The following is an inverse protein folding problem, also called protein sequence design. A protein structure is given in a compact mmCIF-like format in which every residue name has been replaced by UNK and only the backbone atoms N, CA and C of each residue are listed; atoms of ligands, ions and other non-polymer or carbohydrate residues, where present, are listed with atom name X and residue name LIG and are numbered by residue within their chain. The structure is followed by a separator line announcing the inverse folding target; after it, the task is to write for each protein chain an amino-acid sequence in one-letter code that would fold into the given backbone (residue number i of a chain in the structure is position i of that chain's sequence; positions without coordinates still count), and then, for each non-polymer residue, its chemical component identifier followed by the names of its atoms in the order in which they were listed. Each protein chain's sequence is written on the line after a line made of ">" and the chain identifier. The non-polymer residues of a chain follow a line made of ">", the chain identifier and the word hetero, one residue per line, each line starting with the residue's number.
data_IF_597655097970
#
_entry.id   IF_597655097970
#
_cell.length_a   1.000
_cell.length_b   1.000
_cell.length_c   1.000
_cell.angle_alpha   90.00
_cell.angle_beta   90.00
_cell.angle_gamma   90.00
#
_symmetry.space_group_name_H-M   'P 1'
#
loop_
_entity.id
_entity.type
_entity.pdbx_description
1 polymer ?
#
# COMPACT_ATOMS: atom_id res chain seq x y z
N UNK A 1 -47.86 33.27 51.98
CA UNK A 1 -46.88 32.14 52.08
C UNK A 1 -47.00 30.95 51.41
N UNK A 2 -48.02 30.37 50.86
CA UNK A 2 -47.94 29.39 50.06
C UNK A 2 -47.56 29.38 48.61
N UNK A 3 -47.71 30.32 47.60
CA UNK A 3 -47.44 31.27 47.08
C UNK A 3 -45.79 30.79 46.46
N UNK A 4 -45.12 31.52 47.32
CA UNK A 4 -43.60 31.76 47.33
C UNK A 4 -43.24 30.36 47.10
N UNK A 5 -43.74 29.54 47.77
CA UNK A 5 -43.02 27.59 48.00
C UNK A 5 -43.38 27.02 46.99
N UNK A 6 -44.37 27.78 46.17
CA UNK A 6 -44.78 27.07 44.54
C UNK A 6 -44.05 27.17 43.78
N UNK A 7 -43.70 28.53 43.56
CA UNK A 7 -42.80 29.00 42.39
C UNK A 7 -40.86 28.78 42.90
N UNK A 8 -40.74 28.39 43.96
CA UNK A 8 -39.50 27.98 44.64
C UNK A 8 -39.44 26.28 43.99
N UNK A 9 -40.31 25.76 44.25
CA UNK A 9 -40.49 24.42 43.76
C UNK A 9 -40.83 24.32 42.36
N UNK A 10 -41.27 25.16 41.42
CA UNK A 10 -41.18 25.27 40.29
C UNK A 10 -39.87 25.38 39.63
N UNK A 11 -39.17 26.37 40.08
CA UNK A 11 -37.90 27.18 39.68
C UNK A 11 -36.74 25.92 39.87
N UNK A 12 -36.64 25.12 41.28
CA UNK A 12 -35.96 24.22 41.46
C UNK A 12 -36.44 23.00 40.66
N UNK A 13 -37.20 22.99 40.38
CA UNK A 13 -37.35 21.80 39.23
C UNK A 13 -36.84 22.06 37.90
N UNK A 14 -36.95 23.10 37.16
CA UNK A 14 -36.73 23.44 36.20
C UNK A 14 -35.25 23.91 36.08
N UNK A 15 -34.45 24.22 37.06
CA UNK A 15 -33.17 24.15 36.86
C UNK A 15 -32.53 22.50 37.30
N UNK A 16 -32.72 21.58 37.92
CA UNK A 16 -32.56 20.60 38.01
C UNK A 16 -32.75 19.68 36.78
N UNK A 17 -33.67 20.04 35.87
CA UNK A 17 -34.07 19.41 34.44
C UNK A 17 -32.88 20.43 33.57
N UNK A 18 -32.74 21.52 33.71
CA UNK A 18 -31.63 21.99 32.78
C UNK A 18 -30.37 21.36 32.84
N UNK A 19 -29.96 21.20 34.50
CA UNK A 19 -28.47 20.50 34.73
C UNK A 19 -28.86 19.02 34.27
N UNK A 20 -29.58 18.66 34.48
CA UNK A 20 -29.46 17.46 33.77
C UNK A 20 -29.49 17.22 32.34
N UNK A 21 -30.27 18.07 31.42
CA UNK A 21 -30.09 18.20 30.29
C UNK A 21 -28.86 18.26 29.70
N UNK A 22 -27.81 19.31 30.27
CA UNK A 22 -26.81 19.73 30.14
C UNK A 22 -25.75 18.68 30.55
N UNK A 23 -25.71 17.48 31.80
CA UNK A 23 -24.97 16.53 31.64
C UNK A 23 -24.90 15.33 30.53
N UNK A 24 -26.67 15.74 30.15
CA UNK A 24 -26.45 14.44 29.17
C UNK A 24 -25.98 14.82 27.89
N UNK A 25 -26.25 16.33 27.51
CA UNK A 25 -25.04 16.75 26.36
C UNK A 25 -23.48 16.61 26.62
N UNK A 26 -23.30 16.72 27.72
CA UNK A 26 -22.01 16.86 28.15
C UNK A 26 -21.06 15.29 27.98
N UNK A 27 -22.24 14.35 28.60
CA UNK A 27 -21.91 12.68 28.39
C UNK A 27 -22.20 12.42 26.98
N UNK A 28 -23.07 13.22 25.89
CA UNK A 28 -23.04 12.78 24.58
C UNK A 28 -21.94 13.04 23.77
N UNK A 29 -21.99 14.44 23.82
CA UNK A 29 -20.19 15.00 23.68
C UNK A 29 -19.10 14.26 24.12
N UNK A 30 -19.11 14.19 24.92
CA UNK A 30 -17.96 13.24 25.75
C UNK A 30 -17.99 11.55 25.13
N UNK A 31 -19.17 10.76 24.54
CA UNK A 31 -19.04 9.74 24.25
C UNK A 31 -18.51 9.76 22.40
N UNK A 32 -19.20 10.61 21.90
CA UNK A 32 -18.66 11.47 20.38
C UNK A 32 -17.04 11.52 20.50
N UNK A 33 -17.01 12.10 21.28
CA UNK A 33 -15.25 12.76 21.22
C UNK A 33 -14.72 10.97 21.97
N UNK A 34 -15.23 10.40 22.66
CA UNK A 34 -14.46 9.17 22.34
C UNK A 34 -14.47 8.04 21.64
N UNK A 35 -15.67 8.44 20.98
CA UNK A 35 -15.85 7.15 19.72
C UNK A 35 -15.51 7.57 18.53
N UNK A 36 -15.31 8.89 18.46
CA UNK A 36 -14.71 9.69 17.06
C UNK A 36 -13.66 10.60 16.90
N UNK A 37 -13.07 10.84 17.86
CA UNK A 37 -11.77 12.05 18.17
C UNK A 37 -10.39 10.91 18.78
N UNK A 38 -10.98 9.32 19.18
CA UNK A 38 -9.94 8.41 19.17
C UNK A 38 -9.97 7.47 18.36
N UNK A 39 -10.30 8.05 16.91
CA UNK A 39 -10.08 7.28 15.29
C UNK A 39 -8.25 7.47 15.34
N UNK A 40 -7.57 6.51 15.65
CA UNK A 40 -6.05 6.42 14.61
C UNK A 40 -6.17 6.52 13.24
N UNK A 41 -7.58 6.85 12.80
CA UNK A 41 -7.25 7.02 10.81
C UNK A 41 -7.49 8.49 10.87
N UNK A 42 -6.48 8.78 10.13
CA UNK A 42 -6.88 10.10 9.44
C UNK A 42 -6.71 10.29 7.87
N UNK A 43 -8.12 11.06 7.32
CA UNK A 43 -8.76 10.88 6.37
C UNK A 43 -7.63 12.40 5.32
N UNK A 44 -6.74 11.59 4.15
CA UNK A 44 -5.61 12.48 3.79
C UNK A 44 -6.52 13.10 2.61
N UNK A 45 -6.97 12.49 1.67
CA UNK A 45 -7.28 13.04 0.54
C UNK A 45 -8.05 12.11 -0.64
N UNK A 46 -8.90 12.79 -1.48
CA UNK A 46 -9.76 11.80 -2.29
C UNK A 46 -8.60 11.57 -3.70
N UNK A 47 -8.51 10.31 -4.01
CA UNK A 47 -7.60 10.44 -5.10
C UNK A 47 -8.23 9.58 -6.07
N UNK A 48 -8.27 10.03 -7.31
CA UNK A 48 -8.91 8.89 -8.82
C UNK A 48 -7.90 8.22 -9.39
N UNK A 49 -6.68 8.17 -9.71
CA UNK A 49 -5.36 7.53 -9.71
C UNK A 49 -4.42 7.44 -8.73
N UNK A 50 -4.65 6.84 -7.56
CA UNK A 50 -3.57 7.07 -6.72
C UNK A 50 -2.96 5.73 -6.59
N UNK A 51 -1.70 5.59 -7.31
CA UNK A 51 -0.59 4.63 -5.95
C UNK A 51 0.01 5.65 -4.82
N UNK A 52 0.08 4.86 -3.91
CA UNK A 52 0.88 5.74 -2.62
C UNK A 52 1.95 5.33 -1.69
N UNK A 53 3.07 5.25 -1.45
CA UNK A 53 3.92 4.51 -0.61
C UNK A 53 4.57 6.29 0.24
N UNK A 54 5.24 5.13 1.93
CA UNK A 54 5.73 6.19 2.48
C UNK A 54 7.26 6.32 1.92
N UNK A 55 7.64 7.59 2.21
CA UNK A 55 8.98 8.01 2.02
C UNK A 55 8.84 8.71 3.39
N UNK A 56 9.98 8.21 4.50
CA UNK A 56 10.31 8.56 5.85
C UNK A 56 9.16 8.70 6.12
N UNK A 57 9.04 10.02 7.19
CA UNK A 57 7.75 11.03 7.70
C UNK A 57 7.21 11.28 6.59
N UNK A 58 6.93 11.10 5.87
CA UNK A 58 6.18 11.52 4.80
C UNK A 58 5.32 10.51 3.34
N UNK A 59 3.94 10.98 3.17
CA UNK A 59 3.65 10.17 2.05
C UNK A 59 3.60 10.82 0.66
N UNK A 60 4.36 9.69 -0.41
CA UNK A 60 4.60 10.58 -1.94
C UNK A 60 3.43 9.50 -2.44
N UNK A 61 2.82 10.19 -3.47
CA UNK A 61 1.40 9.64 -3.93
C UNK A 61 1.72 10.98 -5.19
N UNK A 62 0.99 9.59 -6.26
CA UNK A 62 0.22 9.73 -7.59
C UNK A 62 -0.96 10.70 -7.27
N UNK A 63 -0.83 11.82 -8.99
CA UNK A 63 -2.30 12.60 -8.89
C UNK A 63 -2.20 13.05 -10.24
N UNK A 64 -3.11 13.60 -10.97
CA UNK A 64 -3.89 13.41 -11.96
C UNK A 64 -2.33 14.47 -12.94
N UNK A 65 -1.83 15.52 -11.60
CA UNK A 65 -1.22 16.59 -12.44
C UNK A 65 0.20 16.43 -12.19
N UNK A 66 0.67 15.18 -11.40
CA UNK A 66 1.88 15.04 -10.97
C UNK A 66 1.87 13.92 -9.82
N UNK A 67 3.09 14.19 -9.35
CA UNK A 67 3.58 13.56 -8.08
C UNK A 67 2.92 14.97 -6.61
N UNK A 68 2.37 14.29 -5.22
CA UNK A 68 2.70 15.02 -4.37
C UNK A 68 3.51 14.51 -3.11
N UNK A 69 3.68 15.22 -2.51
CA UNK A 69 3.91 14.90 -1.28
C UNK A 69 3.40 15.42 0.05
N UNK A 70 2.96 14.44 0.54
CA UNK A 70 1.81 14.45 1.79
C UNK A 70 2.91 14.63 3.34
N UNK A 71 2.15 15.31 4.20
CA UNK A 71 2.67 14.88 5.72
C UNK A 71 0.78 14.21 6.27
N UNK A 72 1.24 13.57 7.64
CA UNK A 72 0.50 12.43 7.85
C UNK A 72 -0.73 13.42 8.15
N UNK A 73 -1.34 14.57 8.06
CA UNK A 73 -2.36 15.14 8.10
C UNK A 73 -2.54 15.33 6.59
N UNK A 74 -2.16 14.77 5.89
CA UNK A 74 -2.68 14.69 4.78
C UNK A 74 -2.48 16.53 3.56
N UNK A 75 -1.74 17.36 4.49
CA UNK A 75 -1.42 18.41 4.01
C UNK A 75 -0.19 18.15 3.01
N UNK A 76 -0.62 18.92 1.40
CA UNK A 76 0.82 19.12 0.57
C UNK A 76 2.04 19.66 0.85
N UNK A 77 2.93 19.17 1.10
CA UNK A 77 4.18 19.63 1.68
C UNK A 77 4.91 20.11 0.30
N UNK A 78 5.21 19.44 -0.87
CA UNK A 78 5.73 19.53 -1.74
C UNK A 78 4.74 18.76 -3.08
N UNK A 79 5.10 19.39 -4.65
CA UNK A 79 4.01 18.74 -5.45
C UNK A 79 5.44 18.85 -6.75
N UNK A 80 4.93 17.81 -7.85
CA UNK A 80 6.13 17.76 -9.17
C UNK A 80 5.49 17.99 -10.24
N UNK A 81 5.17 18.84 -10.20
CA UNK A 81 3.73 18.91 -11.87
C UNK A 81 4.36 17.98 -13.02
N UNK A 82 3.50 17.44 -13.92
CA UNK A 82 3.65 17.07 -14.99
C UNK A 82 4.59 15.90 -14.91
N UNK A 83 4.91 15.52 -13.70
CA UNK A 83 5.22 13.52 -13.73
C UNK A 83 3.83 13.26 -13.73
N UNK A 84 4.11 12.46 -15.04
CA UNK A 84 2.97 10.81 -15.34
C UNK A 84 3.43 9.49 -14.37
N UNK A 85 3.28 9.44 -12.82
CA UNK A 85 3.37 8.62 -12.48
C UNK A 85 1.83 7.64 -12.14
N UNK A 86 1.85 6.61 -12.59
CA UNK A 86 0.75 5.19 -12.44
C UNK A 86 1.03 4.44 -10.90
N UNK A 87 2.12 3.88 -11.36
CA UNK A 87 2.53 3.02 -10.26
C UNK A 87 4.33 3.62 -9.89
N UNK A 88 4.20 3.56 -8.26
CA UNK A 88 5.66 3.90 -7.70
C UNK A 88 6.22 3.17 -6.80
N UNK A 89 7.24 2.86 -6.46
CA UNK A 89 8.10 2.60 -5.31
C UNK A 89 9.19 3.86 -4.21
N UNK A 90 9.54 3.34 -3.51
CA UNK A 90 10.23 4.43 -2.70
C UNK A 90 11.36 4.04 -2.06
N UNK A 91 12.44 4.47 -2.26
CA UNK A 91 13.75 4.09 -1.48
C UNK A 91 14.32 4.89 -0.77
N UNK A 92 13.98 5.64 0.27
CA UNK A 92 14.08 7.13 0.79
C UNK A 92 15.27 6.84 1.58
N UNK A 93 16.13 5.89 1.90
CA UNK A 93 17.71 5.70 1.89
C UNK A 93 18.37 6.58 1.32
N UNK A 94 18.27 6.69 -0.10
CA UNK A 94 19.26 7.32 -1.09
C UNK A 94 18.23 8.17 -1.79
N UNK A 95 17.06 8.89 -1.26
CA UNK A 95 16.41 9.52 -1.68
C UNK A 95 15.80 9.62 -3.48
N UNK A 96 15.38 7.82 -3.62
CA UNK A 96 15.10 7.76 -4.95
C UNK A 96 13.46 7.43 -4.50
N UNK A 97 12.87 7.24 -5.82
CA UNK A 97 11.38 7.23 -6.40
C UNK A 97 11.24 6.61 -7.81
N UNK A 98 11.41 5.52 -7.76
CA UNK A 98 10.90 4.53 -9.27
C UNK A 98 9.33 4.79 -9.43
N UNK A 99 9.30 5.04 -10.66
CA UNK A 99 7.70 4.79 -11.38
C UNK A 99 7.47 4.70 -12.51
N UNK A 100 6.51 4.06 -12.81
CA UNK A 100 6.35 3.96 -14.23
C UNK A 100 5.20 4.86 -15.13
N UNK A 101 5.36 5.66 -16.49
CA UNK A 101 4.45 6.93 -17.06
C UNK A 101 2.81 5.83 -17.43
N UNK A 102 2.72 4.93 -17.18
CA UNK A 102 1.36 4.16 -17.69
C UNK A 102 1.17 3.86 -18.94
N UNK A 103 2.73 3.84 -19.62
CA UNK A 103 2.94 3.39 -21.02
C UNK A 103 4.40 2.54 -20.93
N UNK A 104 5.50 2.55 -21.60
CA UNK A 104 6.37 1.84 -21.56
C UNK A 104 7.34 2.43 -20.88
N UNK A 105 7.75 3.19 -20.22
CA UNK A 105 8.89 3.92 -19.79
C UNK A 105 9.01 3.79 -18.08
N UNK A 106 9.75 3.26 -17.20
CA UNK A 106 10.51 3.39 -16.12
C UNK A 106 11.15 4.66 -15.37
N UNK A 107 10.92 5.13 -15.02
CA UNK A 107 11.63 6.63 -14.49
C UNK A 107 12.07 6.65 -13.10
N UNK A 108 13.30 7.38 -13.00
CA UNK A 108 13.97 7.16 -11.48
C UNK A 108 13.87 8.96 -11.36
N UNK A 109 13.37 9.04 -10.00
CA UNK A 109 13.23 10.41 -9.31
C UNK A 109 14.40 10.15 -8.35
N UNK A 110 14.66 11.28 -8.54
CA UNK A 110 16.03 11.69 -7.18
C UNK A 110 15.99 13.05 -6.18
N UNK A 111 15.53 12.56 -5.42
CA UNK A 111 15.17 13.89 -4.40
C UNK A 111 16.15 14.09 -3.32
N UNK A 112 16.44 14.91 -3.05
CA UNK A 112 17.36 15.44 -1.89
C UNK A 112 17.20 15.36 -0.35
N UNK A 113 17.41 15.55 0.56
CA UNK A 113 17.48 15.69 2.41
C UNK A 113 15.88 16.89 2.38
N UNK A 114 15.47 17.63 1.88
CA UNK A 114 14.03 18.65 1.70
C UNK A 114 13.23 18.33 1.10
N UNK A 115 13.52 17.26 -0.05
CA UNK A 115 12.69 16.47 -1.20
C UNK A 115 12.79 17.42 -2.30
N UNK A 116 13.62 18.85 -2.58
CA UNK A 116 13.43 19.20 -3.90
C UNK A 116 14.03 18.16 -4.72
N UNK A 117 13.48 18.06 -5.70
CA UNK A 117 13.81 17.45 -7.14
C UNK A 117 14.99 17.59 -7.35
N UNK A 118 16.34 16.36 -7.61
CA UNK A 118 17.59 16.66 -7.89
C UNK A 118 17.60 16.38 -9.92
N UNK A 119 16.55 15.01 -10.08
CA UNK A 119 16.64 15.09 -11.41
C UNK A 119 15.19 14.17 -11.70
N UNK A 120 14.64 13.79 -12.81
CA UNK A 120 13.82 12.95 -12.77
C UNK A 120 14.13 12.23 -14.35
N UNK A 121 14.50 10.80 -14.51
CA UNK A 121 14.89 10.37 -15.67
C UNK A 121 14.77 9.07 -16.24
N UNK A 122 14.40 8.96 -17.53
CA UNK A 122 13.82 7.60 -17.74
C UNK A 122 15.30 6.98 -17.51
N UNK A 123 14.80 5.78 -17.01
CA UNK A 123 15.83 4.34 -16.44
C UNK A 123 15.61 3.53 -17.71
N UNK A 124 14.64 3.03 -17.66
CA UNK A 124 14.03 1.64 -18.85
C UNK A 124 13.36 2.30 -19.44
N UNK A 125 13.57 2.07 -20.79
CA UNK A 125 12.46 1.86 -21.96
C UNK A 125 11.92 0.75 -22.32
N UNK A 126 10.91 0.04 -22.66
CA UNK A 126 10.52 -1.18 -23.58
C UNK A 126 9.76 -0.55 -24.51
N UNK A 127 9.37 -2.18 -25.33
CA UNK A 127 8.41 -1.77 -26.43
C UNK A 127 6.75 -2.08 -25.86
N UNK A 128 6.90 -2.63 -25.21
CA UNK A 128 5.37 -3.18 -24.31
C UNK A 128 4.94 -2.21 -23.39
N UNK A 129 4.19 -1.95 -22.89
CA UNK A 129 3.38 -1.69 -21.38
C UNK A 129 4.20 -2.26 -20.13
N UNK A 130 4.92 -1.14 -19.41
CA UNK A 130 5.37 -1.64 -17.92
C UNK A 130 4.80 -0.82 -17.04
N UNK A 131 4.78 -1.80 -15.81
CA UNK A 131 3.87 -1.47 -14.60
C UNK A 131 4.76 -1.96 -13.69
N UNK A 132 4.16 -1.46 -12.27
CA UNK A 132 4.84 -2.08 -11.44
C UNK A 132 6.10 -1.97 -11.02
N UNK A 133 7.00 -0.78 -11.13
CA UNK A 133 8.66 -0.80 -10.68
C UNK A 133 8.66 -1.28 -9.16
N UNK A 134 9.54 -1.66 -9.08
CA UNK A 134 10.07 -1.53 -7.39
C UNK A 134 11.77 -1.35 -7.47
N UNK A 135 12.33 -0.85 -6.01
CA UNK A 135 13.65 -0.64 -6.37
C UNK A 135 14.43 -1.41 -5.20
N UNK A 136 15.44 -1.61 -5.03
CA UNK A 136 16.55 -2.25 -3.53
C UNK A 136 18.30 -2.14 -3.99
N UNK A 137 18.35 -1.98 -2.91
CA UNK A 137 19.83 -2.07 -3.30
C UNK A 137 20.55 -3.55 -2.40
N UNK A 138 21.42 -3.74 -3.19
CA UNK A 138 22.22 -4.93 -2.87
C UNK A 138 23.97 -4.98 -2.71
N UNK A 139 24.21 -4.53 -1.56
CA UNK A 139 25.62 -4.07 -1.73
C UNK A 139 25.83 -2.76 -2.40
N UNK A 140 26.49 -2.79 -3.50
CA UNK A 140 27.18 -1.56 -4.29
C UNK A 140 26.12 -1.34 -5.31
N UNK A 141 25.42 -2.49 -5.56
CA UNK A 141 24.46 -3.06 -7.23
C UNK A 141 22.88 -2.06 -6.38
N UNK A 142 22.31 -1.29 -7.51
CA UNK A 142 20.65 -0.73 -7.40
C UNK A 142 20.01 -1.86 -8.19
N UNK A 143 18.81 -2.48 -7.92
CA UNK A 143 18.09 -3.18 -8.63
C UNK A 143 16.92 -2.75 -8.43
N UNK A 144 15.95 -2.62 -10.01
CA UNK A 144 14.99 -2.41 -10.57
C UNK A 144 14.35 -3.35 -10.77
N UNK A 145 12.87 -3.87 -10.72
CA UNK A 145 11.85 -4.41 -11.62
C UNK A 145 10.79 -3.58 -12.18
N UNK A 146 10.38 -4.28 -12.96
CA UNK A 146 9.05 -3.64 -13.82
C UNK A 146 8.48 -5.42 -14.07
N UNK A 147 6.92 -4.93 -14.28
CA UNK A 147 6.44 -6.22 -15.70
C UNK A 147 6.28 -5.81 -16.17
N UNK A 148 7.06 -5.78 -17.45
CA UNK A 148 6.56 -6.15 -18.72
C UNK A 148 4.99 -7.02 -19.39
N UNK A 149 4.01 -5.93 -20.75
CA UNK A 149 2.88 -6.74 -20.59
C UNK A 149 2.58 -6.89 -21.98
N UNK A 150 2.66 -8.01 -22.77
CA UNK A 150 2.52 -8.25 -24.08
C UNK A 150 1.07 -8.44 -24.44
N UNK A 151 0.47 -7.22 -24.72
CA UNK A 151 -1.15 -6.97 -24.83
C UNK A 151 -1.90 -5.41 -24.43
N UNK A 152 -2.69 -5.80 -23.90
CA UNK A 152 -3.48 -4.71 -23.12
C UNK A 152 -4.00 -5.27 -21.70
N UNK A 153 -3.67 -4.63 -20.45
CA UNK A 153 -4.05 -4.44 -19.19
C UNK A 153 -5.90 -4.60 -19.41
N UNK A 154 -6.60 -5.50 -18.35
CA UNK A 154 -7.73 -5.30 -17.88
C UNK A 154 -8.47 -5.67 -19.39
N UNK A 155 -7.98 -6.95 -19.82
CA UNK A 155 -9.11 -7.63 -21.18
C UNK A 155 -9.73 -8.97 -20.14
N UNK A 156 -10.88 -9.16 -19.21
CA UNK A 156 -11.07 -9.81 -18.13
C UNK A 156 -12.13 -11.18 -19.33
N UNK A 157 -10.79 -11.83 -19.80
CA UNK A 157 -11.39 -13.25 -20.45
C UNK A 157 -10.56 -14.22 -19.80
N UNK A 158 -11.91 -15.11 -19.38
CA UNK A 158 -11.05 -16.37 -18.48
C UNK A 158 -10.45 -17.35 -19.34
N UNK A 159 -10.83 -16.86 -20.65
CA UNK A 159 -9.88 -17.69 -22.06
C UNK A 159 -8.66 -17.00 -21.54
N UNK A 160 -8.21 -16.04 -21.34
CA UNK A 160 -6.52 -16.11 -21.14
C UNK A 160 -5.96 -15.18 -22.44
N UNK A 161 -6.43 -14.62 -23.21
CA UNK A 161 -5.95 -13.70 -24.12
C UNK A 161 -5.29 -12.34 -24.03
N UNK A 162 -5.00 -12.25 -22.63
CA UNK A 162 -4.48 -10.97 -22.23
C UNK A 162 -2.91 -10.76 -22.21
N UNK A 163 -2.36 -11.24 -22.99
CA UNK A 163 -1.09 -11.10 -23.30
C UNK A 163 -0.07 -12.14 -22.42
N UNK A 164 1.28 -11.89 -22.35
CA UNK A 164 2.16 -12.16 -21.93
C UNK A 164 2.77 -11.36 -20.72
N UNK A 165 2.72 -11.53 -19.09
CA UNK A 165 3.50 -10.90 -18.15
C UNK A 165 4.70 -11.23 -18.07
N UNK A 166 5.49 -10.90 -18.03
CA UNK A 166 6.94 -11.07 -17.51
C UNK A 166 7.57 -9.77 -16.62
N UNK A 167 8.11 -10.54 -15.14
CA UNK A 167 8.64 -9.95 -14.59
C UNK A 167 10.21 -9.51 -14.91
N UNK A 168 10.82 -8.51 -15.20
CA UNK A 168 11.88 -8.24 -15.48
C UNK A 168 12.68 -7.93 -14.25
N UNK A 169 14.01 -7.91 -14.16
CA UNK A 169 15.32 -7.12 -13.22
C UNK A 169 16.08 -6.85 -14.06
N UNK A 170 16.31 -5.74 -13.35
CA UNK A 170 17.33 -4.87 -13.94
C UNK A 170 18.37 -4.34 -13.18
N UNK A 171 19.86 -4.03 -13.30
CA UNK A 171 20.82 -3.75 -12.20
C UNK A 171 21.28 -2.74 -12.95
N UNK A 172 21.59 -1.49 -11.90
CA UNK A 172 23.27 -0.21 -11.83
C UNK A 172 23.98 -0.49 -10.70
N UNK A 173 24.72 -0.08 -11.46
CA UNK A 173 26.17 0.74 -9.68
C UNK A 173 26.20 1.97 -9.71
N UNK A 174 25.55 2.71 -11.24
CA UNK A 174 25.95 4.44 -10.95
C UNK A 174 24.29 5.28 -11.04
N UNK A 175 23.40 4.80 -11.04
CA UNK A 175 21.82 5.08 -11.36
C UNK A 175 21.46 5.38 -12.90
N UNK A 176 22.75 5.70 -13.71
CA UNK A 176 23.06 6.24 -15.09
C UNK A 176 22.58 5.53 -16.20
N UNK A 177 23.29 3.97 -15.97
CA UNK A 177 23.52 2.91 -16.70
C UNK A 177 22.79 1.42 -16.71
N UNK A 178 22.05 1.68 -16.69
CA UNK A 178 21.12 0.31 -16.46
C UNK A 178 21.07 -1.14 -17.21
N UNK A 179 21.26 -2.22 -16.99
CA UNK A 179 21.67 -3.75 -17.52
C UNK A 179 20.30 -4.74 -17.00
N UNK A 180 19.90 -5.08 -18.38
CA UNK A 180 19.04 -6.59 -18.06
C UNK A 180 19.82 -7.41 -17.34
N UNK A 181 19.30 -8.10 -15.94
CA UNK A 181 19.80 -8.88 -15.36
C UNK A 181 19.17 -10.35 -15.57
N UNK A 182 18.40 -10.68 -15.26
CA UNK A 182 17.03 -11.64 -15.49
C UNK A 182 15.98 -11.39 -15.51
N UNK A 183 15.40 -12.34 -15.71
CA UNK A 183 13.79 -12.66 -16.03
C UNK A 183 13.22 -13.52 -14.83
N UNK A 184 12.79 -12.62 -13.93
CA UNK A 184 12.37 -13.41 -13.01
C UNK A 184 11.22 -14.65 -12.72
N UNK A 185 10.65 -14.34 -13.62
CA UNK A 185 8.88 -14.89 -13.67
C UNK A 185 8.23 -14.50 -15.22
N UNK A 186 8.01 -15.49 -15.80
CA UNK A 186 6.90 -14.96 -17.03
C UNK A 186 5.54 -15.57 -16.90
N UNK A 187 4.28 -15.44 -17.31
CA UNK A 187 3.35 -16.24 -17.54
C UNK A 187 2.36 -15.15 -18.44
N UNK A 188 1.61 -16.30 -19.07
CA UNK A 188 -0.29 -15.62 -19.42
C UNK A 188 -0.49 -15.31 -17.79
N UNK A 189 -2.03 -13.77 -17.70
CA UNK A 189 -2.51 -13.43 -17.41
C UNK A 189 -1.27 -12.80 -16.24
N UNK A 190 -2.17 -11.79 -14.81
CA UNK A 190 -1.44 -11.10 -14.88
C UNK A 190 -0.17 -11.35 -13.28
N UNK A 191 1.09 -10.54 -12.98
CA UNK A 191 1.82 -10.42 -12.63
C UNK A 191 1.90 -9.11 -11.94
N UNK A 192 1.61 -8.91 -10.91
CA UNK A 192 1.45 -7.11 -10.22
C UNK A 192 2.28 -7.39 -8.79
N UNK A 193 2.03 -6.26 -8.34
CA UNK A 193 1.78 -5.85 -6.88
C UNK A 193 3.87 -6.26 -6.29
N UNK A 194 4.04 -6.02 -7.29
CA UNK A 194 5.66 -6.29 -6.81
C UNK A 194 6.36 -5.98 -5.75
N UNK A 195 7.12 -6.57 -4.26
CA UNK A 195 7.60 -6.20 -3.25
C UNK A 195 9.21 -7.11 -3.41
N UNK A 196 10.44 -6.16 -3.07
CA UNK A 196 11.54 -6.57 -2.90
C UNK A 196 12.15 -6.09 -2.01
N UNK A 197 12.75 -7.39 -1.21
CA UNK A 197 13.07 -7.28 0.43
C UNK A 197 14.75 -7.54 0.37
N UNK A 198 15.63 -7.21 0.54
CA UNK A 198 16.93 -7.48 1.04
C UNK A 198 17.25 -7.50 2.05
N UNK A 199 17.30 -9.51 2.70
CA UNK A 199 17.74 -9.83 3.86
C UNK A 199 18.74 -10.49 4.66
N UNK A 200 19.49 -10.65 5.47
CA UNK A 200 20.63 -11.90 5.44
C UNK A 200 21.23 -12.71 3.66
N UNK A 201 21.52 -11.70 2.91
CA UNK A 201 22.07 -11.81 2.03
C UNK A 201 21.54 -12.40 1.33
N UNK A 202 19.85 -12.54 1.14
CA UNK A 202 19.06 -13.12 0.45
C UNK A 202 18.18 -12.08 -0.30
N UNK A 203 17.80 -11.89 -1.55
CA UNK A 203 16.91 -11.34 -2.25
C UNK A 203 15.72 -11.82 -2.38
N UNK A 204 14.94 -11.29 -1.88
CA UNK A 204 12.94 -12.00 -1.87
C UNK A 204 12.12 -11.00 -3.16
N UNK A 205 11.54 -11.80 -4.04
CA UNK A 205 10.60 -11.44 -4.73
C UNK A 205 9.50 -12.10 -4.68
N UNK A 206 8.38 -10.80 -4.10
CA UNK A 206 7.13 -11.42 -3.57
C UNK A 206 6.42 -10.48 -4.69
N UNK A 207 5.48 -11.27 -5.60
CA UNK A 207 4.14 -10.79 -6.38
C UNK A 207 3.23 -11.43 -6.32
N UNK A 208 2.46 -10.82 -7.07
CA UNK A 208 1.14 -11.39 -7.15
C UNK A 208 1.02 -12.32 -8.61
N UNK A 209 0.43 -12.91 -8.26
CA UNK A 209 -0.24 -14.22 -9.50
C UNK A 209 -1.45 -14.10 -10.14
N UNK A 210 -2.09 -14.15 -10.87
CA UNK A 210 -3.68 -14.56 -10.91
C UNK A 210 -3.58 -15.69 -12.23
N UNK A 211 -4.93 -16.73 -12.24
CA UNK A 211 -5.08 -17.32 -13.27
C UNK A 211 -5.40 -17.16 -14.05
N UNK A 212 -6.42 -15.93 -14.37
CA UNK A 212 -6.76 -14.91 -14.98
C UNK A 212 -7.25 -13.68 -14.45
N UNK A 213 -7.21 -12.78 -15.58
CA UNK A 213 -7.34 -11.52 -14.74
C UNK A 213 -8.70 -11.25 -13.93
N UNK A 214 -8.64 -10.26 -12.97
CA UNK A 214 -9.70 -9.96 -12.12
C UNK A 214 -10.45 -11.41 -11.42
N UNK A 215 -9.75 -12.90 -11.68
CA UNK A 215 -9.80 -13.62 -11.06
C UNK A 215 -9.04 -14.03 -9.68
N UNK A 216 -9.17 -15.29 -8.68
CA UNK A 216 -8.36 -15.27 -7.92
C UNK A 216 -7.07 -15.23 -8.11
N UNK A 217 -6.02 -14.60 -7.07
CA UNK A 217 -4.93 -14.51 -7.33
C UNK A 217 -3.91 -14.88 -5.83
N UNK A 218 -2.86 -15.49 -6.30
CA UNK A 218 -1.95 -15.93 -5.51
C UNK A 218 -1.07 -15.14 -5.25
N UNK A 219 -0.66 -14.86 -3.97
CA UNK A 219 1.12 -14.20 -3.68
C UNK A 219 1.92 -15.60 -3.84
N UNK A 220 2.88 -15.00 -4.72
CA UNK A 220 4.19 -16.27 -4.68
C UNK A 220 5.65 -15.04 -4.04
N UNK A 221 6.39 -16.08 -3.85
CA UNK A 221 7.83 -15.82 -3.33
C UNK A 221 8.65 -16.38 -4.35
N UNK A 222 10.03 -15.77 -5.22
CA UNK A 222 10.66 -16.48 -5.80
C UNK A 222 12.25 -15.72 -4.74
N UNK A 223 13.15 -16.11 -4.24
CA UNK A 223 14.17 -16.08 -3.56
C UNK A 223 15.84 -16.22 -4.40
N UNK A 224 16.39 -15.19 -4.38
CA UNK A 224 17.98 -15.27 -5.30
C UNK A 224 19.33 -15.00 -3.85
N UNK A 225 20.13 -15.90 -3.88
CA UNK A 225 21.17 -16.00 -3.05
C UNK A 225 22.67 -15.35 -3.99
N UNK A 226 22.09 -14.88 -5.17
CA UNK A 226 23.63 -14.06 -6.08
C UNK A 226 22.88 -12.71 -6.64
N UNK A 227 22.20 -12.46 -5.90
CA UNK A 227 21.77 -10.63 -5.97
C UNK A 227 20.83 -10.28 -7.53
N UNK A 228 20.33 -11.74 -7.57
CA UNK A 228 19.19 -11.63 -8.21
C UNK A 228 19.53 -12.19 -9.48
N UNK A 229 21.14 -12.77 -9.99
CA UNK A 229 20.95 -13.30 -11.17
C UNK A 229 20.33 -14.70 -11.45
N UNK A 230 20.31 -15.41 -10.03
CA UNK A 230 19.35 -16.44 -10.40
C UNK A 230 18.48 -16.88 -8.96
N UNK A 231 17.45 -17.61 -9.81
CA UNK A 231 16.13 -17.85 -8.59
C UNK A 231 16.02 -19.31 -8.47
N UNK A 232 14.86 -19.27 -7.12
CA UNK A 232 14.59 -20.08 -6.63
C UNK A 232 13.28 -21.06 -7.32
N UNK A 233 13.24 -21.87 -7.16
CA UNK A 233 11.65 -22.20 -7.67
C UNK A 233 10.37 -21.29 -7.05
N UNK A 234 9.55 -21.36 -7.72
CA UNK A 234 8.70 -20.54 -6.82
C UNK A 234 7.86 -21.30 -6.12
N UNK A 235 7.28 -20.22 -4.86
CA UNK A 235 7.24 -21.27 -3.54
C UNK A 235 5.43 -20.42 -3.41
N UNK A 236 4.71 -20.40 -3.31
CA UNK A 236 3.03 -20.20 -3.23
C UNK A 236 2.94 -19.77 -1.61
N UNK A 237 3.11 -18.68 -0.88
CA UNK A 237 3.02 -18.04 0.49
C UNK A 237 1.67 -18.29 0.66
N UNK A 238 0.50 -17.19 -0.55
CA UNK A 238 -0.75 -17.57 -0.12
C UNK A 238 -1.99 -17.85 -0.96
N UNK A 239 -2.45 -18.86 -1.13
CA UNK A 239 -3.71 -19.60 -2.05
C UNK A 239 -4.60 -19.97 -1.39
N UNK A 240 -5.83 -18.64 -1.29
CA UNK A 240 -7.02 -18.87 -0.23
C UNK A 240 -8.73 -19.35 -1.26
N UNK A 241 -7.86 -19.28 -2.59
CA UNK A 241 -9.09 -18.76 -3.71
C UNK A 241 -10.03 -17.58 -3.78
N UNK A 242 -9.11 -16.73 -2.85
CA UNK A 242 -9.47 -14.69 -3.30
C UNK A 242 -8.54 -14.51 -4.32
N UNK A 243 -9.19 -12.95 -4.29
CA UNK A 243 -8.48 -12.42 -4.89
C UNK A 243 -6.96 -11.14 -4.38
N UNK A 244 -5.92 -11.88 -3.90
CA UNK A 244 -5.41 -11.33 -3.06
C UNK A 244 -3.94 -10.21 -3.34
N UNK A 245 -4.09 -9.44 -3.38
CA UNK A 245 -3.14 -7.99 -3.32
C UNK A 245 -1.89 -7.44 -2.30
N UNK A 246 -0.63 -8.20 -2.87
CA UNK A 246 0.27 -8.08 -1.47
C UNK A 246 0.54 -6.27 -1.86
N UNK A 247 0.72 -5.80 -0.44
CA UNK A 247 1.28 -4.71 -0.44
C UNK A 247 2.52 -4.41 0.04
N UNK A 248 3.01 -5.15 1.41
CA UNK A 248 4.39 -5.18 1.41
C UNK A 248 4.84 -5.95 1.83
N UNK A 249 6.26 -6.47 2.62
CA UNK A 249 6.49 -7.53 3.53
C UNK A 249 7.61 -6.79 4.65
N UNK A 250 7.23 -6.87 5.85
CA UNK A 250 8.14 -6.30 7.24
C UNK A 250 8.83 -7.26 7.42
N UNK A 251 10.20 -6.91 7.65
CA UNK A 251 11.08 -7.84 8.83
C UNK A 251 10.92 -7.82 10.53
N UNK A 252 10.21 -9.18 10.80
CA UNK A 252 10.09 -8.71 12.22
C UNK A 252 11.14 -10.00 12.67
N UNK A 253 11.42 -9.83 14.34
CA UNK A 253 12.43 -10.21 15.02
C UNK A 253 12.96 -11.68 14.47
N UNK A 254 12.00 -12.58 14.72
CA UNK A 254 11.25 -14.04 14.19
C UNK A 254 11.13 -14.50 13.01
N UNK A 255 10.93 -14.03 12.13
CA UNK A 255 10.84 -13.53 11.01
C UNK A 255 10.41 -12.41 9.76
N UNK A 256 9.23 -12.62 9.36
CA UNK A 256 8.55 -11.76 8.13
C UNK A 256 7.19 -11.73 7.99
N UNK A 257 6.26 -10.40 8.14
CA UNK A 257 5.49 -10.42 8.10
C UNK A 257 4.73 -9.76 6.37
N UNK A 258 3.78 -10.60 6.38
CA UNK A 258 3.47 -9.53 4.81
C UNK A 258 2.01 -9.38 4.82
N UNK A 259 1.75 -8.24 4.41
CA UNK A 259 0.65 -7.09 4.42
C UNK A 259 0.24 -7.35 3.01
N UNK A 260 -1.51 -7.45 2.78
CA UNK A 260 -2.23 -7.78 2.04
C UNK A 260 -3.56 -7.27 2.01
N UNK A 261 -4.18 -7.07 0.93
CA UNK A 261 -5.67 -6.94 0.28
C UNK A 261 -6.12 -8.19 0.32
N UNK A 262 -7.67 -8.42 0.86
CA UNK A 262 -7.94 -9.97 0.30
C UNK A 262 -9.62 -9.61 0.20
N UNK A 263 -10.30 -10.52 -0.46
CA UNK A 263 -11.54 -10.39 -0.87
C UNK A 263 -12.11 -12.09 -0.35
N UNK A 264 -11.36 -12.48 0.76
CA UNK A 264 -11.26 -13.96 1.15
C UNK A 264 -12.87 -14.22 2.37
N UNK A 265 -13.29 -12.89 2.43
CA UNK A 265 -14.59 -13.00 3.46
C UNK A 265 -15.57 -12.72 2.19
N UNK A 266 -15.64 -11.84 1.04
CA UNK A 266 -16.41 -11.97 0.26
C UNK A 266 -16.25 -12.58 -1.06
N UNK A 267 -15.94 -13.58 -1.47
CA UNK A 267 -15.02 -14.24 -2.87
C UNK A 267 -15.66 -13.61 -4.25
N UNK A 268 -15.19 -13.45 -5.13
CA UNK A 268 -15.98 -12.75 -6.21
C UNK A 268 -16.14 -11.24 -6.32
N UNK A 269 -15.73 -10.75 -4.84
CA UNK A 269 -16.27 -9.07 -5.04
C UNK A 269 -14.72 -8.32 -5.37
N UNK A 270 -13.40 -8.94 -5.30
CA UNK A 270 -12.57 -8.35 -5.58
C UNK A 270 -12.10 -6.95 -4.43
N UNK A 271 -11.86 -5.94 -5.32
CA UNK A 271 -11.99 -4.88 -4.66
C UNK A 271 -12.84 -4.06 -3.78
N UNK A 272 -13.79 -4.87 -4.10
CA UNK A 272 -15.30 -4.19 -3.74
C UNK A 272 -15.61 -4.86 -2.38
N UNK A 273 -15.23 -6.18 -1.66
CA UNK A 273 -15.02 -6.97 -0.89
C UNK A 273 -14.04 -7.09 0.24
N UNK A 274 -13.16 -6.64 -0.46
CA UNK A 274 -11.16 -6.79 0.15
C UNK A 274 -11.50 -5.82 1.40
N UNK A 275 -10.94 -6.76 2.18
CA UNK A 275 -10.45 -6.09 3.86
C UNK A 275 -8.60 -6.49 4.03
N UNK A 276 -7.89 -5.27 4.75
CA UNK A 276 -6.78 -5.60 4.90
C UNK A 276 -5.99 -7.10 5.71
N UNK A 277 -5.20 -7.60 5.50
CA UNK A 277 -4.53 -8.74 6.37
C UNK A 277 -3.30 -8.80 6.43
N UNK A 278 -2.66 -9.55 7.38
CA UNK A 278 -1.49 -9.54 7.78
C UNK A 278 -1.04 -11.62 7.68
N UNK A 279 -0.14 -11.96 7.15
CA UNK A 279 0.17 -13.14 7.17
C UNK A 279 1.80 -13.35 7.80
N UNK A 280 2.12 -14.27 8.96
CA UNK A 280 3.52 -14.17 9.23
C UNK A 280 4.25 -15.77 8.90
N UNK A 281 5.43 -15.49 8.40
CA UNK A 281 6.35 -16.31 8.13
C UNK A 281 7.65 -16.42 8.99
N UNK A 282 7.88 -18.08 9.40
CA UNK A 282 9.50 -17.82 9.95
C UNK A 282 10.36 -17.37 8.98
N UNK A 283 11.45 -17.43 9.51
CA UNK A 283 12.76 -16.95 8.94
C UNK A 283 12.82 -18.08 7.54
N UNK A 284 12.39 -18.92 7.33
CA UNK A 284 12.59 -19.50 6.24
C UNK A 284 11.45 -20.13 5.13
N UNK A 285 10.25 -19.12 5.66
CA UNK A 285 9.47 -18.48 4.83
C UNK A 285 8.00 -19.84 4.91
N UNK A 286 8.50 -20.43 6.41
CA UNK A 286 7.28 -20.93 6.34
C UNK A 286 6.03 -20.34 6.90
N UNK A 287 5.19 -20.47 6.37
CA UNK A 287 3.52 -19.96 7.05
C UNK A 287 3.12 -20.88 8.65
N UNK A 288 3.46 -19.45 9.64
CA UNK A 288 2.73 -19.80 11.05
C UNK A 288 1.22 -19.38 10.56
N UNK A 289 0.06 -19.96 10.77
CA UNK A 289 -1.42 -19.19 10.62
C UNK A 289 -1.49 -18.66 11.93
N UNK A 290 -1.43 -19.00 12.74
CA UNK A 290 -1.85 -18.65 14.28
C UNK A 290 -0.94 -17.54 14.70
N UNK A 291 -0.64 -16.90 13.59
CA UNK A 291 -0.07 -15.20 13.62
C UNK A 291 -0.59 -14.88 12.70
N UNK A 292 -1.71 -15.14 11.83
CA UNK A 292 -2.22 -14.39 11.38
C UNK A 292 -3.19 -13.49 11.53
N UNK A 293 -3.02 -12.02 10.76
CA UNK A 293 -4.41 -11.41 11.73
C UNK A 293 -5.41 -10.54 10.71
N UNK A 294 -6.22 -10.54 10.69
CA UNK A 294 -6.89 -9.56 10.36
C UNK A 294 -6.66 -7.68 10.76
N UNK A 295 -6.06 -7.00 9.89
CA UNK A 295 -6.26 -5.54 10.14
C UNK A 295 -7.48 -4.67 10.41
N UNK A 296 -7.34 -4.42 12.05
CA UNK A 296 -8.30 -4.04 12.36
C UNK A 296 -8.84 -2.73 11.61
N UNK A 297 -9.11 -2.37 10.57
CA UNK A 297 -9.69 -1.50 10.36
C UNK A 297 -11.33 -1.07 10.18
N UNK A 298 -11.56 -0.04 10.76
CA UNK A 298 -12.76 0.43 10.83
C UNK A 298 -13.54 0.73 9.73
N UNK A 299 -14.59 -0.15 9.31
CA UNK A 299 -15.66 -0.18 7.85
C UNK A 299 -14.52 -0.84 7.04
N UNK A 300 -14.07 -1.75 7.21
CA UNK A 300 -13.01 -2.35 6.94
C UNK A 300 -13.81 -3.16 5.70
N UNK A 301 -14.07 -2.44 4.38
CA UNK A 301 -14.42 -3.14 2.71
C UNK A 301 -14.22 -1.79 1.52
N UNK A 302 -13.82 -2.81 0.75
CA UNK A 302 -13.44 -1.89 -0.05
C UNK A 302 -12.25 -1.08 -0.18
N UNK A 303 -11.23 -2.30 0.56
CA UNK A 303 -9.60 -1.92 0.84
C UNK A 303 -8.66 -2.13 0.01
N UNK A 304 -7.91 -1.44 -0.52
CA UNK A 304 -6.71 -1.61 -1.17
C UNK A 304 -5.99 -0.81 -0.30
N UNK A 305 -5.11 -2.11 0.52
CA UNK A 305 -3.69 -1.52 1.47
C UNK A 305 -2.33 -1.06 0.30
N UNK A 306 -1.91 0.23 0.78
CA UNK A 306 -0.82 0.55 -0.38
C UNK A 306 -0.01 0.16 -0.03
N UNK A 307 0.28 0.35 1.72
CA UNK A 307 1.92 0.71 2.42
C UNK A 307 1.61 0.25 3.57
N UNK A 308 2.16 -0.79 4.86
CA UNK A 308 2.61 -0.48 5.84
C UNK A 308 4.21 -0.41 6.40
N UNK A 309 4.44 0.70 7.61
CA UNK A 309 5.69 0.98 7.66
C UNK A 309 5.59 1.12 9.24
N UNK A 310 6.71 0.87 9.73
CA UNK A 310 7.08 1.16 11.41
C UNK A 310 7.91 2.11 11.29
N UNK A 311 7.19 3.31 12.38
CA UNK A 311 8.21 4.39 12.55
C UNK A 311 8.13 4.41 14.17
N UNK A 312 8.96 5.02 14.89
CA UNK A 312 9.24 5.12 16.39
C UNK A 312 8.49 4.09 17.05
N UNK A 313 8.64 2.56 16.68
CA UNK A 313 7.69 1.78 17.08
C UNK A 313 6.17 1.69 16.73
N UNK A 314 5.83 2.39 16.28
CA UNK A 314 4.54 2.07 15.53
C UNK A 314 4.43 1.38 14.14
N UNK A 315 3.29 0.73 13.63
CA UNK A 315 3.09 0.65 12.41
C UNK A 315 2.31 1.58 11.83
N UNK A 316 2.27 2.13 10.83
CA UNK A 316 1.20 2.64 10.45
C UNK A 316 0.91 2.07 8.92
N UNK A 317 -0.30 2.25 8.19
CA UNK A 317 -1.21 1.71 7.15
C UNK A 317 -1.54 2.68 6.70
N UNK A 318 -1.53 2.94 4.64
CA UNK A 318 -1.79 3.32 4.38
C UNK A 318 -2.60 2.93 3.43
N UNK A 319 -4.13 3.16 3.37
CA UNK A 319 -4.87 2.54 2.32
C UNK A 319 -5.86 3.41 1.84
N UNK A 320 -6.88 2.63 0.72
CA UNK A 320 -7.59 3.20 0.32
C UNK A 320 -9.05 2.86 0.78
N UNK A 321 -9.82 3.45 1.30
CA UNK A 321 -11.69 2.90 0.93
C UNK A 321 -12.33 2.94 0.01
N UNK A 322 -13.18 1.98 -0.09
CA UNK A 322 -14.43 2.18 -1.24
C UNK A 322 -13.32 2.46 -2.49
N UNK A 323 -12.19 1.83 -2.72
CA UNK A 323 -11.38 2.03 -3.68
C UNK A 323 -11.52 1.97 -5.49
N UNK A 324 -12.98 1.34 -5.52
CA UNK A 324 -13.58 1.05 -6.73
C UNK A 324 -14.67 2.48 -6.91
N UNK A 325 -14.81 3.21 -5.93
CA UNK A 325 -15.71 4.29 -6.36
C UNK A 325 -15.30 5.32 -5.83
N UNK A 326 -15.16 5.29 -4.36
CA UNK A 326 -14.70 6.86 -3.97
C UNK A 326 -13.36 7.20 -4.02
N UNK A 327 -11.86 6.14 -3.03
CA UNK A 327 -10.80 5.78 -3.09
C UNK A 327 -10.43 7.33 -1.71
N UNK A 328 -11.37 6.68 -0.95
CA UNK A 328 -11.00 7.37 0.69
C UNK A 328 -10.22 7.17 0.95
N UNK A 329 -8.42 7.89 1.07
CA UNK A 329 -7.47 7.93 0.98
C UNK A 329 -7.02 7.94 2.35
N UNK A 330 -6.47 7.48 3.65
CA UNK A 330 -6.46 6.88 5.06
C UNK A 330 -4.98 6.66 4.89
N UNK A 331 -4.82 7.58 6.25
CA UNK A 331 -3.69 6.83 7.27
C UNK A 331 -4.04 6.20 8.56
N UNK A 332 -3.58 5.91 9.09
CA UNK A 332 -3.86 4.89 10.47
C UNK A 332 -2.61 4.33 11.02
N UNK A 333 -2.84 4.68 12.39
CA UNK A 333 -1.25 4.09 13.30
C UNK A 333 -1.83 3.22 14.55
N UNK A 334 -1.24 2.09 14.65
CA UNK A 334 -1.18 1.67 15.87
C UNK A 334 -1.05 2.77 17.43
N UNK A 335 -1.29 2.63 18.31
CA UNK A 335 -1.59 2.81 19.52
C UNK A 335 -0.07 2.69 20.10
#
# INVERSE_FOLDING_TARGET
>A
MITRNIMKKCINKRISSAILALLVLLFAVGIYFACFYNSDEFYLKKFANADAKFYNDRIITSVDEGIEVLDFKGNVVKSYEGLKASWMYTYPEEGLVVYSNHENETHLLRLDENMDLISDKVILTTELLAIDPTICKVGDTYLVTHTTIEGTINNPSPDGDNGVYTLELYASKDLESWEHRTTITSQKHDIEDIDLLYDNEKLYCIYEKEDYDKGPSKICLRVSTDAGVTWSEEQILIDNGADNEPSCILKEDDGYRLYYSSDRERLGESYNGASAYSAFFDADFNHIPELDEKVDMKDNLGVRLYEVMELDGKLYFLFAKNFMTDKDFVLRSTK
#
